data_IF_833485016933
#
_entry.id   IF_833485016933
#
_cell.length_a   1.000
_cell.length_b   1.000
_cell.length_c   1.000
_cell.angle_alpha   90.00
_cell.angle_beta   90.00
_cell.angle_gamma   90.00
#
_symmetry.space_group_name_H-M   'P 1'
#
loop_
_entity.id
_entity.type
_entity.pdbx_description
1 polymer ?
#
# COMPACT_ATOMS: atom_id res chain seq x y z
N UNK A 1 -17.60 -8.29 21.28
CA UNK A 1 -16.46 -7.54 21.17
C UNK A 1 -16.29 -6.74 19.43
N UNK A 2 -16.07 -5.35 19.64
CA UNK A 2 -16.13 -4.73 18.39
C UNK A 2 -14.68 -4.96 17.82
N UNK A 3 -14.53 -5.54 16.87
CA UNK A 3 -13.35 -5.95 15.74
C UNK A 3 -13.10 -4.39 15.09
N UNK A 4 -12.79 -3.63 15.92
CA UNK A 4 -11.98 -2.23 15.69
C UNK A 4 -11.33 -2.44 13.84
N UNK A 5 -11.89 -2.52 12.44
CA UNK A 5 -10.76 -1.83 11.96
C UNK A 5 -9.98 -1.28 11.60
N UNK A 6 -8.93 -0.96 11.47
CA UNK A 6 -7.82 -0.64 11.06
C UNK A 6 -7.39 -0.55 9.50
N UNK A 7 -7.11 0.71 9.16
CA UNK A 7 -6.42 1.01 7.48
C UNK A 7 -4.60 0.91 7.54
N UNK A 8 -4.40 0.20 6.56
CA UNK A 8 -2.68 0.72 5.93
C UNK A 8 -2.59 1.11 4.64
N UNK A 9 -1.67 2.21 5.11
CA UNK A 9 -1.18 2.65 3.37
C UNK A 9 -0.31 1.50 2.96
N UNK A 10 -0.18 0.69 1.74
CA UNK A 10 0.70 0.02 1.02
C UNK A 10 0.66 0.18 -0.13
N UNK A 11 2.00 -0.52 -0.23
CA UNK A 11 2.47 -0.47 -2.09
C UNK A 11 2.40 -1.53 -2.68
N UNK A 12 1.80 -1.96 -3.38
CA UNK A 12 1.99 -3.62 -4.08
C UNK A 12 3.30 -3.69 -4.49
N UNK A 13 4.10 -4.39 -4.11
CA UNK A 13 5.56 -4.83 -4.81
C UNK A 13 5.64 -4.88 -6.41
N UNK A 14 4.82 -5.44 -7.04
CA UNK A 14 4.51 -6.21 -8.63
C UNK A 14 4.41 -5.14 -9.28
N UNK A 15 3.30 -4.21 -9.11
CA UNK A 15 2.58 -3.48 -9.78
C UNK A 15 3.27 -1.81 -9.15
N UNK A 16 3.93 -1.41 -8.09
CA UNK A 16 4.23 0.07 -7.45
C UNK A 16 2.41 0.69 -7.34
N UNK A 17 1.62 -0.31 -7.16
CA UNK A 17 0.57 0.99 -7.24
C UNK A 17 0.24 1.00 -5.65
N UNK A 18 -0.15 2.38 -5.14
CA UNK A 18 -0.50 2.95 -4.08
C UNK A 18 -1.90 2.34 -3.83
N UNK A 19 -1.87 1.61 -2.69
CA UNK A 19 -3.52 1.40 -2.18
C UNK A 19 -4.02 1.40 -0.50
N UNK A 20 -5.28 1.70 -0.25
CA UNK A 20 -5.19 1.40 1.10
C UNK A 20 -5.97 0.16 1.43
N UNK A 21 -5.44 -1.04 2.30
CA UNK A 21 -5.41 -2.23 2.87
C UNK A 21 -6.02 -2.13 3.86
N UNK A 22 -7.26 -3.25 4.56
CA UNK A 22 -7.69 -3.48 5.73
C UNK A 22 -6.60 -4.32 6.41
N UNK A 23 -6.44 -4.26 7.87
CA UNK A 23 -5.87 -4.71 8.74
C UNK A 23 -6.63 -6.39 8.85
N UNK A 24 -7.77 -6.79 8.20
CA UNK A 24 -8.24 -7.82 8.10
C UNK A 24 -7.76 -8.81 6.82
N UNK A 25 -7.41 -7.82 5.72
CA UNK A 25 -7.06 -8.53 4.63
C UNK A 25 -5.21 -8.83 4.79
N UNK A 26 -4.72 -8.34 5.81
CA UNK A 26 -3.39 -8.89 5.81
C UNK A 26 -3.20 -9.94 6.58
N UNK A 27 -2.12 -10.61 5.92
CA UNK A 27 -2.02 -12.18 6.20
C UNK A 27 -0.95 -11.74 7.23
N UNK A 28 -0.90 -12.30 8.62
CA UNK A 28 -0.07 -12.60 9.93
C UNK A 28 0.82 -13.69 9.23
N UNK A 29 2.05 -13.56 8.70
CA UNK A 29 2.75 -14.47 8.96
C UNK A 29 3.40 -14.95 10.50
N UNK A 30 3.10 -15.83 10.69
CA UNK A 30 3.52 -16.84 12.33
C UNK A 30 5.42 -17.50 12.11
N UNK A 31 5.57 -17.33 10.77
CA UNK A 31 7.02 -18.01 10.21
C UNK A 31 7.97 -16.43 10.78
N UNK A 32 8.41 -16.26 11.85
CA UNK A 32 9.67 -16.43 12.80
C UNK A 32 10.88 -15.95 11.83
N UNK A 33 10.79 -15.82 10.49
CA UNK A 33 12.23 -15.82 9.65
C UNK A 33 12.44 -14.73 8.48
N UNK A 34 12.16 -13.89 8.87
CA UNK A 34 12.32 -12.47 7.75
C UNK A 34 12.33 -11.11 8.55
N UNK A 35 13.00 -11.35 10.00
CA UNK A 35 13.48 -9.96 10.53
C UNK A 35 13.90 -8.70 10.08
N UNK A 36 13.70 -8.70 8.79
CA UNK A 36 14.62 -7.88 7.51
C UNK A 36 13.75 -7.82 6.72
N UNK A 37 12.76 -8.17 6.61
CA UNK A 37 11.47 -7.75 4.59
C UNK A 37 10.25 -6.76 5.25
N UNK A 38 10.31 -5.44 5.18
CA UNK A 38 9.37 -5.22 5.09
C UNK A 38 8.14 -5.23 3.78
N UNK A 39 8.38 -6.01 3.53
CA UNK A 39 7.20 -6.75 2.84
C UNK A 39 6.43 -8.25 3.30
N UNK A 40 5.36 -7.43 3.29
CA UNK A 40 3.94 -7.95 3.61
C UNK A 40 3.56 -8.85 3.09
N UNK A 41 2.21 -9.72 3.43
CA UNK A 41 1.06 -10.71 2.49
C UNK A 41 -0.23 -9.97 2.69
N UNK A 42 -1.04 -9.44 1.49
CA UNK A 42 -2.50 -9.15 1.77
C UNK A 42 -3.20 -10.06 1.02
N UNK A 43 -4.31 -10.12 1.29
CA UNK A 43 -5.31 -11.14 0.42
C UNK A 43 -6.20 -9.46 -0.15
N UNK A 44 -6.50 -9.98 -1.71
CA UNK A 44 -6.99 -9.16 -2.54
C UNK A 44 -7.95 -9.47 -3.47
N UNK A 45 -9.09 -9.24 -3.39
CA UNK A 45 -10.32 -10.02 -4.18
C UNK A 45 -9.68 -9.96 -5.88
N UNK A 46 -9.89 -11.03 -6.78
CA UNK A 46 -10.20 -10.84 -7.84
C UNK A 46 -10.63 -10.40 -8.87
N UNK A 47 -10.40 -8.47 -8.98
CA UNK A 47 -11.48 -7.72 -9.59
C UNK A 47 -11.43 -6.39 -9.44
N UNK A 48 -12.66 -5.83 -9.96
CA UNK A 48 -12.16 -4.14 -9.32
C UNK A 48 -12.86 -4.09 -8.31
N UNK A 49 -11.71 -3.67 -6.85
CA UNK A 49 -11.95 -3.44 -5.47
C UNK A 49 -12.43 -1.84 -5.69
N UNK A 50 -13.43 -1.38 -5.17
CA UNK A 50 -13.99 0.10 -4.78
C UNK A 50 -13.21 0.41 -3.77
N UNK A 51 -13.95 2.00 -3.17
CA UNK A 51 -13.08 2.41 -2.21
C UNK A 51 -14.59 1.89 -1.07
N UNK A 52 -15.85 1.07 -1.43
CA UNK A 52 -17.00 1.10 -0.41
C UNK A 52 -16.22 -0.17 -0.13
N UNK A 53 -15.92 -1.26 -0.66
CA UNK A 53 -15.34 -3.05 -0.34
C UNK A 53 -14.27 -2.69 0.60
N UNK A 54 -13.55 -1.74 0.25
CA UNK A 54 -12.25 -1.78 1.21
C UNK A 54 -12.71 -0.54 3.09
N UNK A 55 -13.61 0.37 2.82
CA UNK A 55 -14.08 0.99 3.69
C UNK A 55 -15.31 -0.29 4.95
N UNK A 56 -15.74 -0.92 4.01
CA UNK A 56 -16.55 -2.45 4.29
C UNK A 56 -15.80 -3.25 5.15
N UNK A 57 -14.58 -3.18 4.42
CA UNK A 57 -13.27 -4.28 5.53
C UNK A 57 -13.96 -6.07 5.15
N UNK A 58 -14.53 -6.07 4.69
CA UNK A 58 -15.29 -7.39 4.46
C UNK A 58 -14.35 -8.65 4.81
N UNK A 59 -14.33 -9.81 5.69
CA UNK A 59 -13.45 -10.76 5.91
C UNK A 59 -12.92 -11.44 4.51
N UNK A 60 -11.41 -11.76 4.33
CA UNK A 60 -11.21 -12.25 3.06
C UNK A 60 -11.59 -13.85 2.83
N UNK A 61 -11.93 -13.87 1.51
CA UNK A 61 -12.60 -14.89 1.02
C UNK A 61 -11.41 -15.84 0.77
N UNK A 62 -11.25 -17.46 0.63
CA UNK A 62 -10.65 -18.09 0.53
C UNK A 62 -9.73 -18.11 -0.84
N UNK A 63 -10.87 -17.51 -2.08
CA UNK A 63 -10.65 -17.33 -2.99
C UNK A 63 -9.71 -16.26 -3.29
N UNK A 64 -9.26 -15.09 -2.41
CA UNK A 64 -8.80 -13.96 -2.68
C UNK A 64 -7.45 -14.48 -2.76
N UNK A 65 -6.25 -14.06 -3.34
CA UNK A 65 -5.15 -14.16 -3.80
C UNK A 65 -4.31 -12.91 -3.06
N UNK A 66 -3.07 -14.16 -2.92
CA UNK A 66 -2.19 -13.27 -1.53
C UNK A 66 -1.20 -12.20 -2.58
N UNK A 67 -0.85 -10.89 -2.17
CA UNK A 67 -0.24 -9.88 -2.74
C UNK A 67 0.78 -9.31 -1.94
N UNK A 68 1.87 -9.50 -2.59
CA UNK A 68 3.25 -8.79 -1.71
C UNK A 68 3.47 -7.34 -2.07
N UNK A 69 3.03 -6.87 -0.80
CA UNK A 69 3.03 -5.41 -0.38
C UNK A 69 3.31 -4.95 0.85
N UNK A 70 4.11 -3.53 0.69
CA UNK A 70 5.57 -3.11 1.62
C UNK A 70 3.78 -1.78 2.56
N UNK A 71 4.56 -1.69 3.58
CA UNK A 71 3.50 -0.73 4.34
C UNK A 71 4.46 0.26 3.85
N UNK A 72 3.66 1.82 3.46
CA UNK A 72 4.13 2.86 3.74
C UNK A 72 4.05 3.75 4.87
N UNK A 73 4.79 5.02 5.20
CA UNK A 73 4.85 5.09 6.67
C UNK A 73 4.88 4.68 7.79
N UNK A 74 5.70 3.34 7.60
CA UNK A 74 6.48 3.22 8.94
C UNK A 74 5.51 2.37 9.87
N UNK A 75 4.17 1.79 9.08
CA UNK A 75 3.63 0.97 10.08
C UNK A 75 2.20 1.51 10.65
N UNK A 76 2.30 2.72 10.43
CA UNK A 76 1.00 3.51 10.59
C UNK A 76 -0.41 2.75 10.07
N UNK A 77 -1.03 2.67 11.13
CA UNK A 77 -2.42 2.45 11.36
C UNK A 77 -3.29 3.50 11.67
N UNK A 78 -4.22 3.76 10.61
CA UNK A 78 -5.41 4.74 10.60
C UNK A 78 -6.96 3.93 11.22
N UNK A 79 -7.32 4.44 11.87
CA UNK A 79 -8.57 4.11 12.18
C UNK A 79 -10.12 4.48 11.62
N UNK A 80 -9.52 5.38 10.90
CA UNK A 80 -10.67 6.00 9.71
C UNK A 80 -10.12 6.03 8.56
N UNK A 81 -11.21 5.47 8.06
CA UNK A 81 -11.06 5.17 6.13
C UNK A 81 -10.34 6.38 5.69
N UNK A 82 -11.49 7.37 5.38
CA UNK A 82 -11.20 8.70 5.04
C UNK A 82 -9.83 9.15 5.03
N UNK A 83 -9.48 9.45 6.76
CA UNK A 83 -7.99 9.88 7.05
C UNK A 83 -7.00 9.03 5.61
N UNK A 84 -7.42 7.54 6.15
CA UNK A 84 -5.95 7.19 4.80
C UNK A 84 -5.96 7.30 3.84
N UNK A 85 -7.18 7.31 3.12
CA UNK A 85 -7.56 7.05 2.06
C UNK A 85 -7.42 8.77 1.18
N UNK A 86 -7.03 9.84 2.22
CA UNK A 86 -6.47 11.31 2.02
C UNK A 86 -4.56 10.84 1.96
N UNK A 87 -4.52 10.19 2.84
CA UNK A 87 -2.93 10.09 2.96
C UNK A 87 -2.55 9.21 1.83
N UNK A 88 -3.15 8.20 1.19
CA UNK A 88 -2.75 8.11 0.67
C UNK A 88 -2.42 8.62 -1.46
N UNK A 89 -3.92 9.15 -1.30
CA UNK A 89 -3.50 10.35 -2.60
C UNK A 89 -2.53 11.05 -2.35
N UNK A 90 -2.05 11.58 -1.30
CA UNK A 90 -0.78 12.89 -0.93
C UNK A 90 0.69 11.87 -1.07
N UNK A 91 0.85 10.83 -1.06
CA UNK A 91 1.57 9.63 -1.28
C UNK A 91 1.92 9.81 -2.61
N UNK A 92 0.97 9.32 -2.97
CA UNK A 92 0.72 8.96 -4.87
C UNK A 92 1.34 10.21 -5.20
N UNK A 93 1.21 11.80 -4.68
CA UNK A 93 1.05 12.47 -5.65
C UNK A 93 2.77 12.36 -5.51
N UNK A 94 3.13 12.90 -3.97
CA UNK A 94 4.94 13.36 -3.37
C UNK A 94 5.76 12.28 -4.76
N UNK A 95 5.18 10.77 -5.02
CA UNK A 95 5.50 10.06 -5.69
C UNK A 95 6.25 10.40 -6.75
N UNK A 96 4.88 10.68 -7.57
CA UNK A 96 5.14 11.29 -8.88
C UNK A 96 6.00 12.70 -9.20
N UNK A 97 5.65 13.65 -8.14
CA UNK A 97 6.52 14.43 -8.09
C UNK A 97 7.95 14.28 -8.04
N UNK A 98 8.51 13.88 -7.40
CA UNK A 98 9.77 12.83 -7.15
C UNK A 98 10.26 12.74 -8.43
N UNK A 99 9.69 11.63 -9.34
CA UNK A 99 9.73 11.13 -10.79
C UNK A 99 9.61 11.98 -11.80
N UNK A 100 8.96 13.35 -11.95
CA UNK A 100 9.30 14.19 -12.29
C UNK A 100 10.39 15.15 -12.31
N UNK A 101 10.81 15.40 -10.92
CA UNK A 101 11.93 16.03 -10.67
C UNK A 101 13.50 15.40 -11.40
N UNK A 102 13.62 13.91 -10.45
CA UNK A 102 14.65 13.48 -11.25
C UNK A 102 14.66 13.12 -13.13
N UNK A 103 13.64 13.21 -13.86
CA UNK A 103 13.64 12.74 -15.14
C UNK A 103 14.48 14.53 -15.04
N UNK A 104 14.54 15.54 -14.85
CA UNK A 104 14.66 16.72 -15.05
C UNK A 104 16.13 16.91 -14.99
N UNK A 105 16.58 16.21 -14.57
CA UNK A 105 18.13 16.36 -13.64
C UNK A 105 19.03 15.87 -14.61
N UNK A 106 18.79 14.45 -15.48
CA UNK A 106 19.49 13.62 -16.27
C UNK A 106 20.04 14.37 -17.42
N UNK A 107 18.91 15.54 -18.32
CA UNK A 107 18.93 16.30 -19.20
C UNK A 107 19.89 17.53 -18.91
N UNK A 108 20.64 17.42 -18.38
CA UNK A 108 21.72 18.80 -18.40
C UNK A 108 23.19 18.13 -18.33
N UNK A 109 23.49 17.04 -19.19
CA UNK A 109 25.19 16.41 -18.90
C UNK A 109 25.25 16.59 -20.41
N UNK A 110 25.02 17.57 -21.19
CA UNK A 110 26.10 17.84 -22.63
C UNK A 110 26.11 19.52 -22.59
N UNK A 111 27.58 19.20 -23.56
CA UNK A 111 28.18 21.07 -23.08
C UNK A 111 28.99 21.19 -21.99
N UNK A 112 30.42 21.21 -22.14
CA UNK A 112 31.56 21.68 -23.17
C UNK A 112 32.78 21.02 -23.37
N UNK A 113 33.56 20.89 -24.12
CA UNK A 113 34.79 20.62 -24.99
C UNK A 113 35.97 21.34 -24.46
#
# INVERSE_FOLDING_TARGET
MCIKVSWVIVVFVDSKDYSVVPTKWLVQNDTNNLENSNVRLCKWPLGRVTSTDIHDALDPDPTWFEYGIKIVGGNKTYDNFKKAWHVRVEKESENEEVHLMTKRKRASTIFDV
#
